data_IF_704089970620
#
_entry.id   IF_704089970620
#
_cell.length_a   1.000
_cell.length_b   1.000
_cell.length_c   1.000
_cell.angle_alpha   90.00
_cell.angle_beta   90.00
_cell.angle_gamma   90.00
#
_symmetry.space_group_name_H-M   'P 1'
#
loop_
_entity.id
_entity.type
_entity.pdbx_description
1 polymer ?
#
# COMPACT_ATOMS: atom_id res chain seq x y z
N UNK A 1 21.56 -26.93 1.41
CA UNK A 1 21.32 -25.95 1.72
C UNK A 1 21.67 -24.69 1.17
N UNK A 2 21.84 -24.19 0.01
CA UNK A 2 22.42 -23.01 -0.60
C UNK A 2 21.63 -21.49 -0.26
N UNK A 3 23.36 -21.12 0.06
CA UNK A 3 23.17 -19.77 0.71
C UNK A 3 23.79 -19.00 -0.52
N UNK A 4 23.04 -18.67 -1.22
CA UNK A 4 23.58 -17.88 -2.41
C UNK A 4 23.71 -16.13 -2.09
N UNK A 5 24.77 -15.90 -1.52
CA UNK A 5 25.32 -14.21 -1.16
C UNK A 5 25.33 -13.37 -2.72
N UNK A 6 24.36 -12.79 -2.48
CA UNK A 6 24.29 -11.33 -3.66
C UNK A 6 24.08 -10.12 -2.90
N UNK A 7 24.93 -8.99 -2.68
CA UNK A 7 25.33 -7.67 -2.64
C UNK A 7 25.14 -7.25 -1.69
N UNK A 8 26.19 -7.21 -1.12
CA UNK A 8 26.70 -5.63 -0.56
C UNK A 8 26.13 -4.56 -1.43
N UNK A 9 25.35 -4.01 -1.19
CA UNK A 9 25.51 -2.30 -2.02
C UNK A 9 25.46 -1.56 -0.51
N UNK A 10 26.60 -0.71 -0.57
CA UNK A 10 26.17 0.35 0.21
C UNK A 10 25.92 1.39 0.78
N UNK A 11 25.96 1.23 2.15
CA UNK A 11 25.93 2.32 3.14
C UNK A 11 25.99 3.75 2.48
N UNK A 12 25.33 4.50 2.42
CA UNK A 12 25.10 5.92 1.96
C UNK A 12 23.86 6.35 2.04
N UNK A 13 23.24 7.22 3.04
CA UNK A 13 22.16 8.24 3.04
C UNK A 13 20.60 8.18 3.71
N UNK A 14 20.18 7.99 4.63
CA UNK A 14 18.50 8.24 5.00
C UNK A 14 17.96 7.05 5.25
N UNK A 15 17.13 7.45 6.42
CA UNK A 15 15.97 6.95 6.83
C UNK A 15 14.92 6.96 5.83
N UNK A 16 15.32 6.59 4.78
CA UNK A 16 14.42 5.78 3.48
C UNK A 16 13.65 4.80 4.41
N UNK A 17 13.34 4.47 5.29
CA UNK A 17 12.59 3.59 6.20
C UNK A 17 11.51 2.86 4.37
N UNK A 18 11.34 1.97 4.39
CA UNK A 18 10.99 1.39 2.97
C UNK A 18 9.85 1.87 2.76
N UNK A 19 9.48 3.03 2.01
CA UNK A 19 8.09 3.17 1.73
C UNK A 19 7.34 2.90 0.93
N UNK A 20 6.45 1.94 1.28
CA UNK A 20 5.84 0.95 0.68
C UNK A 20 4.95 1.61 -0.09
N UNK A 21 4.22 2.79 0.26
CA UNK A 21 3.44 3.72 -1.01
C UNK A 21 3.67 5.12 -0.50
N UNK A 22 2.81 5.62 -1.06
CA UNK A 22 3.37 7.62 -0.94
C UNK A 22 2.30 8.11 0.04
N UNK A 23 2.13 8.44 1.23
CA UNK A 23 1.83 8.99 2.15
C UNK A 23 0.31 9.75 2.03
N UNK A 24 -0.71 9.29 1.87
CA UNK A 24 -2.16 9.73 1.64
C UNK A 24 -2.52 9.32 0.27
N UNK A 25 -1.71 8.42 -0.45
CA UNK A 25 -2.46 7.35 -1.83
C UNK A 25 -3.05 6.31 -1.51
N UNK A 26 -4.36 6.31 -2.17
CA UNK A 26 -5.59 5.29 -1.80
C UNK A 26 -5.35 4.30 -3.16
N UNK A 27 -5.31 3.22 -2.31
CA UNK A 27 -5.77 2.24 -3.63
C UNK A 27 -6.80 0.88 -2.68
N UNK A 28 -7.03 0.31 -3.94
CA UNK A 28 -7.92 -1.29 -3.49
C UNK A 28 -7.12 -2.44 -3.53
N UNK A 29 -6.95 -2.36 -2.09
CA UNK A 29 -6.12 -4.12 -1.96
C UNK A 29 -6.80 -5.29 -2.29
N UNK A 30 -8.21 -5.16 -2.10
CA UNK A 30 -8.94 -6.39 -2.78
C UNK A 30 -10.09 -5.61 -3.12
N UNK A 31 -11.22 -6.29 -3.76
CA UNK A 31 -12.43 -5.64 -4.43
C UNK A 31 -13.39 -5.17 -3.69
N UNK A 32 -13.13 -5.06 -2.53
CA UNK A 32 -14.07 -4.71 -1.44
C UNK A 32 -12.95 -4.10 -0.29
N UNK A 33 -11.96 -4.18 0.11
CA UNK A 33 -10.86 -3.70 0.42
C UNK A 33 -10.27 -2.52 0.65
N UNK A 34 -10.76 -1.02 0.37
CA UNK A 34 -9.86 -0.33 0.31
C UNK A 34 -8.82 0.19 1.40
N UNK A 35 -8.00 0.79 1.08
CA UNK A 35 -6.73 0.92 1.79
C UNK A 35 -6.12 2.32 1.54
N UNK A 36 -5.65 3.05 2.45
CA UNK A 36 -4.96 4.27 2.64
C UNK A 36 -3.47 3.65 3.16
N UNK A 37 -2.63 4.59 2.23
CA UNK A 37 -1.21 4.93 2.72
C UNK A 37 -1.10 5.57 4.04
N UNK A 38 -0.59 5.43 5.19
CA UNK A 38 0.02 6.29 6.33
C UNK A 38 0.85 7.18 6.39
N UNK A 39 0.96 7.75 6.62
CA UNK A 39 2.06 9.06 6.93
C UNK A 39 3.75 8.49 7.32
N UNK A 40 3.15 6.91 8.16
CA UNK A 40 4.86 6.24 8.05
C UNK A 40 4.85 5.45 6.84
N UNK A 41 4.11 5.54 5.82
CA UNK A 41 3.87 4.61 4.82
C UNK A 41 3.98 3.47 4.38
N UNK A 42 3.06 2.98 5.31
CA UNK A 42 2.39 1.77 5.50
C UNK A 42 0.92 1.40 5.20
N UNK A 43 0.88 0.71 4.22
CA UNK A 43 -0.50 0.53 4.03
C UNK A 43 -1.45 0.25 5.07
N UNK A 44 -1.91 0.70 5.03
CA UNK A 44 -3.40 0.72 6.48
C UNK A 44 -4.88 0.29 5.55
N UNK A 45 -5.05 -0.55 5.96
CA UNK A 45 -6.38 -1.59 5.44
C UNK A 45 -7.86 -0.72 6.23
N UNK A 46 -8.18 0.02 5.00
CA UNK A 46 -9.75 0.71 5.62
C UNK A 46 -11.22 0.32 5.77
N UNK A 47 -12.18 0.51 6.47
CA UNK A 47 -13.17 -0.12 6.49
C UNK A 47 -13.61 -1.01 5.39
N UNK A 48 -14.31 -2.34 5.57
CA UNK A 48 -14.40 -3.04 4.42
C UNK A 48 -15.79 -2.36 3.85
N UNK A 49 -15.78 -2.31 1.98
CA UNK A 49 -17.17 -1.41 1.55
C UNK A 49 -18.61 -2.08 1.91
N UNK A 50 -19.95 -1.90 2.40
CA UNK A 50 -20.87 -2.51 1.77
C UNK A 50 -21.23 -3.86 1.44
N UNK A 51 -21.75 -4.68 1.96
CA UNK A 51 -22.57 -6.04 0.66
C UNK A 51 -22.93 -5.37 -0.84
N UNK A 52 -22.28 -6.21 -1.64
CA UNK A 52 -22.84 -5.81 -2.97
C UNK A 52 -21.81 -4.28 -3.03
N UNK A 53 -21.17 -3.84 -2.23
CA UNK A 53 -20.24 -3.01 -3.37
C UNK A 53 -18.67 -3.10 -3.39
N UNK A 54 -18.39 -2.37 -4.37
CA UNK A 54 -17.02 -3.25 -4.88
C UNK A 54 -16.52 -1.54 -4.81
N UNK A 55 -15.00 -1.69 -4.16
CA UNK A 55 -13.69 -0.94 -4.29
C UNK A 55 -13.32 -0.63 -5.51
N UNK A 56 -13.55 1.06 -5.50
CA UNK A 56 -13.34 1.35 -6.93
C UNK A 56 -12.00 2.06 -7.10
N UNK A 57 -11.42 1.91 -7.41
CA UNK A 57 -10.04 3.42 -7.75
C UNK A 57 -9.74 4.01 -8.61
N UNK A 58 -10.60 5.47 -8.59
CA UNK A 58 -10.33 6.60 -9.41
C UNK A 58 -9.38 7.61 -9.25
N UNK A 59 -8.49 7.51 -10.08
CA UNK A 59 -7.33 8.69 -10.40
C UNK A 59 -6.63 9.14 -8.99
N UNK A 60 -6.21 7.66 -8.14
CA UNK A 60 -5.73 7.92 -6.36
C UNK A 60 -6.90 8.11 -5.67
N UNK A 61 -8.12 8.49 -5.82
CA UNK A 61 -9.24 7.93 -4.74
C UNK A 61 -9.71 7.01 -5.05
N UNK A 62 -10.21 5.91 -3.67
CA UNK A 62 -11.18 4.81 -3.72
C UNK A 62 -12.80 5.70 -2.97
N UNK A 63 -13.51 4.75 -3.70
CA UNK A 63 -14.85 4.81 -3.95
C UNK A 63 -15.71 3.74 -3.58
N UNK A 64 -16.73 2.91 -2.86
CA UNK A 64 -16.89 2.28 -2.69
C UNK A 64 -18.28 2.35 -3.53
N UNK A 65 -18.38 1.19 -4.69
CA UNK A 65 -19.98 1.35 -5.75
C UNK A 65 -20.43 0.59 -5.54
N UNK A 66 -22.15 0.19 -5.14
CA UNK A 66 -22.41 -0.54 -5.77
C UNK A 66 -22.10 -1.57 -7.58
#
# INVERSE_FOLDING_TARGET
>A
MRFSVVSIFTIVAALAEAQQCTPGRYQCRSNVFPAVCDASGNWVVLQRCPNNWRCIENNGSVTCSP
#
